data_IF_257424789889
#
_entry.id   IF_257424789889
#
_cell.length_a   1.000
_cell.length_b   1.000
_cell.length_c   1.000
_cell.angle_alpha   90.00
_cell.angle_beta   90.00
_cell.angle_gamma   90.00
#
_symmetry.space_group_name_H-M   'P 1'
#
loop_
_entity.id
_entity.type
_entity.pdbx_description
1 polymer ?
#
# COMPACT_ATOMS: atom_id res chain seq x y z
N UNK A 1 3.39 -10.90 -5.32
CA UNK A 1 2.90 -9.79 -5.12
C UNK A 1 3.28 -9.23 -3.63
N UNK A 2 3.32 -7.70 -3.72
CA UNK A 2 3.84 -6.87 -2.36
C UNK A 2 3.15 -6.46 -1.71
N UNK A 3 2.95 -6.75 -0.42
CA UNK A 3 1.83 -6.54 0.42
C UNK A 3 2.34 -5.39 1.46
N UNK A 4 1.37 -4.21 1.48
CA UNK A 4 1.44 -2.87 2.57
C UNK A 4 1.19 -3.27 3.37
N UNK A 5 0.82 -3.46 4.90
CA UNK A 5 0.35 -3.85 5.87
C UNK A 5 -0.54 -2.56 6.28
N UNK A 6 -1.64 -2.41 6.42
CA UNK A 6 -2.77 -1.35 6.18
C UNK A 6 -3.17 -0.60 8.02
N UNK A 7 -3.10 -1.67 9.27
CA UNK A 7 -3.11 -2.15 10.54
C UNK A 7 -3.25 -0.58 11.49
N UNK A 8 -1.52 -0.31 11.10
CA UNK A 8 -1.16 1.15 11.19
C UNK A 8 -1.78 2.08 11.42
N UNK A 9 -3.11 2.13 11.03
CA UNK A 9 -4.01 3.41 10.60
C UNK A 9 -4.73 4.32 11.64
N UNK A 10 -4.22 5.65 11.91
CA UNK A 10 -4.69 6.30 13.24
C UNK A 10 -6.33 6.65 12.70
N UNK A 11 -6.80 6.39 11.59
CA UNK A 11 -8.23 6.42 11.54
C UNK A 11 -9.48 5.09 12.50
N UNK A 12 -8.89 3.94 12.81
CA UNK A 12 -8.81 3.03 13.82
C UNK A 12 -8.56 3.70 14.67
N UNK A 13 -10.19 3.42 16.15
CA UNK A 13 -9.91 4.29 17.23
C UNK A 13 -8.97 3.11 17.93
N UNK A 14 -8.63 2.28 17.98
CA UNK A 14 -7.45 1.11 18.99
C UNK A 14 -6.27 1.96 18.31
N UNK A 15 -5.87 2.03 17.50
CA UNK A 15 -5.15 2.59 16.88
C UNK A 15 -4.34 4.21 17.25
N UNK A 16 -5.37 5.00 16.89
CA UNK A 16 -5.56 6.39 17.91
C UNK A 16 -5.24 6.44 19.03
N UNK A 17 -5.89 5.50 19.96
CA UNK A 17 -5.87 5.77 21.17
C UNK A 17 -4.08 5.24 21.15
N UNK A 18 -3.60 4.27 20.98
CA UNK A 18 -2.48 3.36 21.21
C UNK A 18 -1.55 4.60 21.01
N UNK A 19 -1.78 5.28 19.85
CA UNK A 19 -0.85 6.79 19.02
C UNK A 19 -0.96 7.63 20.28
N UNK A 20 -1.96 8.16 21.09
CA UNK A 20 -2.40 8.76 22.02
C UNK A 20 -1.61 8.60 22.88
N UNK A 21 -1.69 7.68 23.94
CA UNK A 21 -1.39 7.04 24.90
C UNK A 21 0.24 6.57 24.72
N UNK A 22 0.98 6.34 23.58
CA UNK A 22 2.24 5.89 23.55
C UNK A 22 2.34 4.48 23.54
N UNK A 23 1.27 3.55 23.58
CA UNK A 23 1.07 2.03 23.68
C UNK A 23 1.97 1.20 22.55
N UNK A 24 3.23 1.12 23.35
CA UNK A 24 4.23 0.44 22.52
C UNK A 24 3.95 -1.20 22.43
N UNK A 25 3.74 -1.75 23.44
CA UNK A 25 3.24 -3.31 23.13
C UNK A 25 2.27 -3.12 22.05
N UNK A 26 0.90 -2.68 22.30
CA UNK A 26 0.14 -2.87 21.20
C UNK A 26 1.07 -2.22 19.85
N UNK A 27 0.86 -1.28 19.70
CA UNK A 27 1.58 -1.03 18.34
C UNK A 27 2.06 -1.90 17.60
N UNK A 28 4.11 -2.02 18.33
CA UNK A 28 4.89 -3.19 18.12
C UNK A 28 4.34 -4.61 17.48
N UNK A 29 3.08 -5.09 18.58
CA UNK A 29 2.46 -6.15 18.63
C UNK A 29 1.57 -6.10 17.34
N UNK A 30 0.53 -4.96 16.81
CA UNK A 30 0.19 -5.02 15.56
C UNK A 30 1.45 -4.85 14.51
N UNK A 31 2.30 -4.58 14.34
CA UNK A 31 3.59 -4.28 13.63
C UNK A 31 3.76 -5.87 13.19
N UNK A 32 4.63 -6.33 14.33
CA UNK A 32 4.94 -8.12 14.43
C UNK A 32 3.90 -8.58 13.47
N UNK A 33 2.93 -8.71 13.68
CA UNK A 33 1.65 -9.53 13.56
C UNK A 33 1.55 -9.64 12.12
N UNK A 34 1.53 -8.21 10.86
CA UNK A 34 1.73 -8.00 9.89
C UNK A 34 2.61 -8.54 9.21
N UNK A 35 4.25 -8.43 9.90
CA UNK A 35 5.33 -8.76 9.03
C UNK A 35 5.12 -10.52 9.20
N UNK A 36 4.99 -10.56 10.55
CA UNK A 36 4.89 -12.39 10.69
C UNK A 36 3.60 -12.47 9.03
N UNK A 37 2.72 -12.19 9.43
CA UNK A 37 1.75 -12.88 7.96
C UNK A 37 2.17 -12.21 6.28
N UNK A 38 3.73 -11.93 5.97
CA UNK A 38 4.18 -11.38 5.05
C UNK A 38 3.75 -10.27 4.10
N UNK A 39 3.88 -9.10 5.24
CA UNK A 39 3.82 -8.02 4.97
C UNK A 39 5.08 -7.69 4.36
N UNK A 40 5.30 -6.59 3.43
CA UNK A 40 7.02 -5.98 2.78
C UNK A 40 7.27 -4.99 3.40
N UNK A 41 5.93 -3.94 3.80
CA UNK A 41 6.00 -3.21 4.44
C UNK A 41 4.71 -2.84 5.44
N UNK A 42 4.93 -1.95 6.78
CA UNK A 42 4.48 -1.89 7.38
C UNK A 42 3.44 0.18 7.30
N UNK A 43 2.65 0.03 7.11
CA UNK A 43 1.63 0.90 6.50
C UNK A 43 1.39 2.17 7.87
N UNK A 44 2.08 3.25 8.12
CA UNK A 44 2.22 4.09 9.51
C UNK A 44 1.24 5.53 9.53
N UNK A 45 -0.20 5.35 9.49
CA UNK A 45 -0.70 6.89 9.22
C UNK A 45 -0.78 7.12 10.62
N UNK A 46 -0.89 8.25 11.30
CA UNK A 46 -0.69 9.20 12.21
C UNK A 46 -1.66 10.26 12.57
N UNK A 47 -2.77 10.33 11.06
CA UNK A 47 -2.90 11.69 10.94
C UNK A 47 -4.07 12.21 11.35
N UNK A 48 -4.88 10.86 12.20
CA UNK A 48 -5.67 11.95 13.05
C UNK A 48 -5.56 12.24 14.63
N UNK A 49 -3.89 11.98 14.72
CA UNK A 49 -3.94 12.50 15.88
C UNK A 49 -3.37 14.18 15.48
N UNK A 50 -3.98 15.16 14.20
CA UNK A 50 -3.90 16.17 13.82
C UNK A 50 -2.93 16.84 14.53
N UNK A 51 -2.73 18.65 15.65
CA UNK A 51 -1.13 18.85 15.72
C UNK A 51 -0.70 17.75 16.23
N UNK A 52 -0.76 16.72 16.73
CA UNK A 52 0.18 15.72 17.15
C UNK A 52 0.66 14.82 16.27
N UNK A 53 0.08 14.53 14.73
CA UNK A 53 1.18 13.25 14.01
C UNK A 53 2.65 13.74 13.62
N UNK A 54 3.23 15.08 13.87
CA UNK A 54 4.80 14.83 13.97
C UNK A 54 5.34 14.47 15.07
N UNK A 55 4.87 14.52 16.03
CA UNK A 55 5.36 13.71 17.60
C UNK A 55 5.11 12.18 17.45
N UNK A 56 3.47 11.79 17.19
CA UNK A 56 3.42 10.76 17.05
C UNK A 56 4.01 9.52 16.11
N UNK A 57 4.66 10.59 14.73
CA UNK A 57 5.49 9.91 13.86
C UNK A 57 6.91 9.40 14.39
N UNK A 58 7.36 10.59 15.15
CA UNK A 58 8.39 10.40 15.33
C UNK A 58 9.06 9.71 17.26
N UNK A 59 7.68 9.75 17.77
CA UNK A 59 8.21 8.66 18.55
C UNK A 59 7.73 6.98 18.14
N UNK A 60 6.64 6.79 17.27
CA UNK A 60 6.40 5.57 16.68
C UNK A 60 7.19 4.59 15.56
N UNK A 61 8.25 5.54 14.81
CA UNK A 61 9.18 4.79 14.16
C UNK A 61 10.50 4.47 14.42
N UNK A 62 10.85 5.46 15.26
CA UNK A 62 12.19 4.79 16.14
C UNK A 62 11.83 3.58 16.72
N UNK A 63 10.83 3.13 17.21
CA UNK A 63 10.01 1.94 17.80
C UNK A 63 10.16 0.43 17.04
N UNK A 64 9.15 1.04 16.01
CA UNK A 64 8.51 0.59 14.81
C UNK A 64 10.25 -0.20 14.10
N UNK A 65 11.20 0.37 13.93
CA UNK A 65 12.35 0.39 13.56
C UNK A 65 13.24 -0.84 14.09
N UNK A 66 13.14 -0.72 15.11
CA UNK A 66 13.86 -1.48 16.36
C UNK A 66 12.97 -2.92 16.12
N UNK A 67 12.02 -3.04 16.47
CA UNK A 67 11.47 -4.82 15.86
C UNK A 67 11.25 -5.21 14.67
N UNK A 68 11.20 -4.07 13.96
CA UNK A 68 10.77 -5.07 12.68
C UNK A 68 12.15 -4.96 11.54
N UNK A 69 12.23 -6.04 10.70
CA UNK A 69 13.40 -6.00 9.47
C UNK A 69 12.43 -5.32 8.42
N UNK A 70 11.32 -5.40 8.67
CA UNK A 70 10.74 -4.85 6.77
C UNK A 70 10.44 -3.39 7.17
N UNK A 71 10.85 -2.23 5.98
CA UNK A 71 10.73 -0.68 5.83
C UNK A 71 9.70 -0.55 6.34
N UNK A 72 9.22 0.81 6.66
CA UNK A 72 7.61 1.42 7.23
C UNK A 72 7.29 2.44 5.54
N UNK A 73 6.05 2.11 5.42
CA UNK A 73 5.23 3.28 4.36
C UNK A 73 4.90 4.48 5.35
N UNK A 74 5.41 5.20 5.01
CA UNK A 74 4.61 6.56 5.67
C UNK A 74 3.84 7.20 5.05
N UNK A 75 2.30 7.13 5.53
CA UNK A 75 0.98 7.17 5.13
C UNK A 75 1.02 8.69 5.51
N UNK A 76 1.22 10.13 4.88
CA UNK A 76 0.48 11.32 5.46
C UNK A 76 0.62 12.29 4.27
N UNK A 77 -0.78 13.22 4.22
CA UNK A 77 -0.73 14.14 2.96
C UNK A 77 0.18 15.22 3.26
N UNK A 78 0.55 15.51 4.80
CA UNK A 78 0.99 16.60 5.50
C UNK A 78 2.66 16.53 5.16
N UNK A 79 3.29 17.13 4.27
CA UNK A 79 4.64 17.38 3.78
C UNK A 79 5.54 17.81 4.95
N UNK A 80 4.52 18.69 6.07
CA UNK A 80 5.59 18.93 7.31
C UNK A 80 5.83 17.58 8.05
N UNK A 81 4.88 16.73 8.08
CA UNK A 81 4.59 15.40 8.61
C UNK A 81 6.04 14.40 7.89
N UNK A 82 5.59 14.43 6.67
CA UNK A 82 6.03 13.31 5.70
C UNK A 82 8.19 14.21 5.78
N UNK A 83 8.15 15.02 5.89
CA UNK A 83 10.00 15.14 5.40
C UNK A 83 10.26 15.17 7.41
N UNK A 84 9.18 15.46 8.36
CA UNK A 84 9.75 14.52 9.79
C UNK A 84 10.39 13.97 9.81
N UNK A 85 9.31 12.98 9.02
CA UNK A 85 9.17 11.42 9.29
C UNK A 85 10.63 10.74 8.97
N UNK A 86 10.73 11.08 7.62
CA UNK A 86 12.46 10.88 6.74
C UNK A 86 13.45 11.26 7.46
N UNK A 87 13.23 12.21 7.86
CA UNK A 87 14.81 12.75 8.53
C UNK A 87 14.83 11.76 9.80
N UNK A 88 14.06 10.99 10.25
CA UNK A 88 14.09 9.89 11.40
C UNK A 88 14.18 8.75 11.20
N UNK A 89 13.89 8.33 9.59
CA UNK A 89 13.61 6.77 9.33
C UNK A 89 15.10 6.44 9.02
N UNK A 90 15.23 4.71 9.24
CA UNK A 90 17.17 5.11 9.28
C UNK A 90 16.30 3.93 7.99
N UNK A 91 17.53 4.32 6.98
CA UNK A 91 17.29 3.42 5.40
C UNK A 91 16.16 3.23 4.44
N UNK A 92 15.71 3.29 3.68
CA UNK A 92 14.43 3.03 2.74
C UNK A 92 12.93 3.26 2.56
N UNK A 93 12.71 3.86 3.01
CA UNK A 93 10.99 4.14 3.20
C UNK A 93 10.52 3.83 2.11
N UNK A 94 8.95 3.61 2.49
CA UNK A 94 7.54 3.93 1.15
C UNK A 94 7.30 5.51 1.56
N UNK A 95 7.14 6.23 0.74
CA UNK A 95 6.12 7.61 0.80
C UNK A 95 4.86 7.42 0.20
N UNK A 96 3.65 7.01 0.90
CA UNK A 96 2.95 6.91 0.98
C UNK A 96 1.93 8.50 0.86
N UNK A 97 1.28 9.32 0.22
CA UNK A 97 1.55 9.16 -1.65
C UNK A 97 1.84 10.54 -1.59
N UNK A 98 2.08 10.61 -2.87
CA UNK A 98 2.04 11.90 -3.86
C UNK A 98 1.30 12.03 -5.13
N UNK A 99 1.11 13.09 -5.43
CA UNK A 99 -0.32 13.06 -6.74
C UNK A 99 0.54 13.88 -7.67
N UNK A 100 -0.13 14.06 -9.01
CA UNK A 100 0.66 14.81 -10.03
C UNK A 100 0.05 16.16 -10.18
N UNK A 101 -0.69 16.78 -8.96
CA UNK A 101 -0.82 17.90 -8.80
C UNK A 101 0.00 19.13 -8.36
N UNK A 102 0.15 20.25 -9.00
CA UNK A 102 1.22 21.57 -8.63
C UNK A 102 1.66 21.40 -7.14
N UNK A 103 0.53 21.62 -6.71
CA UNK A 103 0.81 21.54 -4.54
C UNK A 103 1.64 20.63 -4.44
N UNK A 104 0.88 19.29 -4.41
CA UNK A 104 1.94 18.22 -4.28
C UNK A 104 2.96 17.82 -5.05
N UNK A 105 3.64 18.31 -6.16
CA UNK A 105 4.69 18.11 -6.75
C UNK A 105 5.69 18.77 -5.85
N UNK A 106 5.51 20.43 -5.48
CA UNK A 106 6.27 21.52 -5.26
C UNK A 106 6.55 21.16 -3.80
N UNK A 107 6.01 20.24 -3.02
CA UNK A 107 6.02 20.05 -1.49
C UNK A 107 6.96 18.72 -1.27
N UNK A 108 6.38 17.50 -2.20
CA UNK A 108 6.98 16.79 -2.24
C UNK A 108 8.46 16.17 -2.95
N UNK A 109 8.52 16.53 -4.12
CA UNK A 109 10.11 16.76 -4.53
C UNK A 109 10.76 17.42 -3.88
N UNK A 110 11.12 18.25 -3.37
CA UNK A 110 12.54 18.51 -2.40
C UNK A 110 13.06 17.07 -1.37
N UNK A 111 11.65 16.55 -0.46
CA UNK A 111 11.94 15.49 0.06
C UNK A 111 12.51 14.17 -0.24
N UNK A 112 11.90 13.85 -1.65
CA UNK A 112 11.88 13.07 -2.76
C UNK A 112 13.44 13.26 -3.42
N UNK A 113 14.24 14.43 -3.59
CA UNK A 113 15.25 14.37 -3.50
C UNK A 113 16.43 14.36 -2.62
N UNK A 114 15.98 14.73 -1.43
CA UNK A 114 16.77 14.53 -0.44
C UNK A 114 17.31 13.28 0.24
N UNK A 115 15.98 12.46 0.45
CA UNK A 115 15.68 10.77 1.04
C UNK A 115 15.52 9.76 -0.20
N UNK A 116 15.54 9.57 -1.42
CA UNK A 116 15.62 9.13 -2.59
C UNK A 116 14.74 7.75 -2.27
N UNK A 117 13.21 8.01 -1.66
CA UNK A 117 12.43 7.09 -1.22
C UNK A 117 11.86 6.12 -2.39
N UNK A 118 11.24 4.94 -1.51
CA UNK A 118 10.34 4.62 -2.73
C UNK A 118 9.53 5.64 -2.69
N UNK A 119 8.44 5.50 -3.46
CA UNK A 119 7.01 6.26 -4.25
C UNK A 119 5.77 5.80 -4.80
N UNK A 120 4.80 5.62 -3.82
CA UNK A 120 3.35 5.31 -4.50
C UNK A 120 2.83 7.18 -4.93
N UNK A 121 2.99 7.14 -6.25
CA UNK A 121 2.45 7.95 -7.05
C UNK A 121 0.86 7.63 -7.76
N UNK A 122 0.26 8.38 -7.33
CA UNK A 122 -1.53 8.49 -7.56
C UNK A 122 -1.53 9.14 -8.52
N UNK A 123 -2.25 8.78 -9.99
CA UNK A 123 -2.67 9.02 -11.12
C UNK A 123 -3.88 10.26 -11.28
N UNK A 124 -3.58 10.88 -9.93
CA UNK A 124 -4.25 12.30 -10.06
C UNK A 124 -3.25 13.76 -10.16
N UNK A 125 -4.21 14.73 -10.66
CA UNK A 125 -4.07 15.95 -11.28
C UNK A 125 -5.42 16.99 -11.00
N UNK A 126 -5.42 18.01 -10.74
CA UNK A 126 -6.29 19.36 -10.67
C UNK A 126 -7.82 18.93 -11.26
N UNK A 127 -7.75 18.30 -12.57
CA UNK A 127 -8.81 17.41 -13.20
C UNK A 127 -9.46 16.22 -12.76
N UNK A 128 -8.70 16.00 -11.72
CA UNK A 128 -9.69 15.07 -10.71
C UNK A 128 -8.70 13.29 -11.20
N UNK A 129 -9.37 12.33 -10.97
CA UNK A 129 -9.05 11.14 -11.02
C UNK A 129 -8.91 10.76 -12.92
N UNK A 130 -8.25 9.67 -13.48
CA UNK A 130 -8.66 9.90 -14.68
C UNK A 130 -9.82 9.08 -15.03
N UNK A 131 -10.28 9.38 -16.29
CA UNK A 131 -11.14 9.51 -16.65
C UNK A 131 -11.58 8.21 -17.38
N UNK A 132 -9.99 7.91 -17.91
CA UNK A 132 -9.97 6.34 -18.70
C UNK A 132 -8.38 5.81 -18.60
N UNK A 133 -8.18 4.77 -19.08
CA UNK A 133 -6.94 4.34 -18.88
C UNK A 133 -5.68 4.78 -19.93
N UNK A 134 -6.06 5.56 -20.91
CA UNK A 134 -4.99 6.37 -21.57
C UNK A 134 -4.67 7.46 -20.61
N UNK A 135 -5.52 8.05 -19.94
CA UNK A 135 -5.22 9.60 -19.13
C UNK A 135 -4.40 9.22 -18.22
N UNK A 136 -4.72 7.71 -17.40
CA UNK A 136 -4.01 7.33 -16.58
C UNK A 136 -2.38 6.85 -17.08
N UNK A 137 -1.60 6.50 -17.95
CA UNK A 137 -0.92 5.83 -18.46
C UNK A 137 -0.28 7.88 -19.02
N UNK A 138 -0.56 8.23 -19.41
CA UNK A 138 -0.28 9.93 -20.02
C UNK A 138 0.28 10.61 -18.62
N UNK A 139 -0.58 10.17 -17.50
CA UNK A 139 -0.01 10.78 -16.11
C UNK A 139 0.98 10.32 -15.19
N UNK A 140 1.12 8.63 -15.37
CA UNK A 140 1.95 7.85 -14.73
C UNK A 140 3.66 7.88 -15.67
N UNK A 141 3.54 8.19 -17.10
CA UNK A 141 4.78 8.68 -17.55
C UNK A 141 5.37 9.84 -17.56
N UNK A 142 4.46 11.01 -17.01
CA UNK A 142 4.39 12.52 -16.98
C UNK A 142 5.57 12.36 -15.37
N UNK A 143 4.40 11.79 -14.78
CA UNK A 143 5.27 11.32 -13.15
C UNK A 143 6.26 10.46 -13.15
N UNK A 144 6.46 9.55 -13.80
CA UNK A 144 7.98 8.95 -14.12
C UNK A 144 9.13 10.06 -14.43
N UNK A 145 8.97 10.57 -15.78
CA UNK A 145 9.74 11.52 -15.92
C UNK A 145 10.51 12.34 -15.05
N UNK A 146 9.20 13.60 -14.29
CA UNK A 146 9.71 13.75 -13.04
C UNK A 146 10.90 13.34 -12.03
N UNK A 147 10.03 11.99 -11.48
CA UNK A 147 10.76 10.85 -10.81
C UNK A 147 11.76 10.82 -10.99
N UNK A 148 12.48 10.47 -12.45
CA UNK A 148 13.26 9.95 -12.65
C UNK A 148 14.40 11.04 -12.70
N UNK A 149 13.99 12.12 -13.14
CA UNK A 149 14.62 13.85 -13.03
C UNK A 149 15.23 13.86 -11.20
N UNK A 150 14.34 13.72 -10.41
CA UNK A 150 14.66 14.02 -9.19
C UNK A 150 15.35 12.58 -8.69
N UNK A 151 16.26 11.66 -9.38
CA UNK A 151 16.94 10.83 -9.30
C UNK A 151 16.35 9.41 -8.74
N UNK A 152 15.39 9.02 -8.66
CA UNK A 152 14.76 7.67 -8.35
C UNK A 152 14.68 6.40 -9.78
N UNK A 153 14.68 4.99 -9.52
CA UNK A 153 14.96 4.50 -10.69
C UNK A 153 13.43 3.86 -10.94
N UNK A 154 12.91 3.97 -12.40
CA UNK A 154 11.51 3.31 -12.24
C UNK A 154 11.18 2.01 -11.53
N UNK A 155 11.68 1.09 -10.88
CA UNK A 155 11.81 -0.04 -10.21
C UNK A 155 11.26 0.98 -8.55
N UNK A 156 11.61 2.13 -8.66
CA UNK A 156 11.32 2.81 -7.15
C UNK A 156 9.79 2.82 -6.76
N UNK A 157 9.26 3.25 -8.35
CA UNK A 157 7.79 4.35 -8.26
C UNK A 157 6.67 3.04 -8.48
N UNK A 158 5.94 2.89 -7.65
CA UNK A 158 4.79 2.69 -7.41
C UNK A 158 3.62 3.78 -8.07
N UNK A 159 2.76 3.00 -9.16
CA UNK A 159 1.55 4.21 -9.49
C UNK A 159 -0.08 3.57 -9.51
N UNK A 160 -0.46 4.32 -8.61
CA UNK A 160 -2.09 4.17 -8.18
C UNK A 160 -2.93 4.80 -9.21
N UNK A 161 -3.67 3.90 -9.95
CA UNK A 161 -4.51 4.37 -10.85
C UNK A 161 -5.74 5.13 -10.27
N UNK A 162 -5.71 4.84 -8.73
CA UNK A 162 -7.53 5.24 -7.93
C UNK A 162 -8.39 4.06 -8.19
N UNK A 163 -8.20 3.15 -7.90
CA UNK A 163 -9.95 2.84 -7.85
C UNK A 163 -10.83 3.31 -6.23
N UNK A 164 -11.96 3.68 -7.61
CA UNK A 164 -13.23 4.65 -6.88
C UNK A 164 -13.87 3.15 -6.41
N UNK A 165 -15.04 3.97 -5.59
CA UNK A 165 -16.09 2.51 -4.66
C UNK A 165 -17.13 2.91 -6.07
N UNK A 166 -16.93 1.42 -5.99
CA UNK A 166 -18.06 0.90 -6.94
C UNK A 166 -19.65 1.04 -6.56
N UNK A 167 -20.11 1.32 -5.74
CA UNK A 167 -21.24 2.37 -5.18
C UNK A 167 -21.44 3.79 -5.84
N UNK A 168 -20.06 4.46 -5.66
CA UNK A 168 -20.51 5.46 -6.82
C UNK A 168 -20.08 5.69 -8.05
N UNK A 169 -19.38 4.87 -8.69
CA UNK A 169 -19.19 4.22 -10.03
C UNK A 169 -18.88 3.20 -10.13
N UNK A 170 -20.11 2.56 -10.77
CA UNK A 170 -19.99 1.27 -11.02
C UNK A 170 -19.14 1.01 -12.43
N UNK A 171 -17.88 1.54 -13.16
CA UNK A 171 -17.19 1.36 -14.16
C UNK A 171 -16.15 1.25 -13.45
N UNK A 172 -15.62 2.28 -12.06
CA UNK A 172 -14.78 2.27 -11.61
C UNK A 172 -13.51 1.39 -11.48
N UNK A 173 -13.95 -0.05 -11.19
CA UNK A 173 -13.25 -1.49 -10.98
C UNK A 173 -12.89 -1.53 -12.34
N UNK A 174 -13.81 -1.87 -13.15
CA UNK A 174 -13.27 -2.22 -14.50
C UNK A 174 -11.71 -1.07 -14.86
N UNK A 175 -12.23 -0.24 -15.03
CA UNK A 175 -11.31 1.53 -15.56
C UNK A 175 -10.03 0.84 -14.32
N UNK A 176 -10.15 0.71 -13.16
CA UNK A 176 -8.51 0.76 -12.62
C UNK A 176 -7.92 -0.89 -13.37
N UNK A 177 -8.68 -2.09 -13.24
CA UNK A 177 -8.31 -2.55 -14.50
C UNK A 177 -7.47 -2.59 -15.86
N UNK A 178 -8.21 -2.05 -16.20
CA UNK A 178 -7.86 -1.45 -17.75
C UNK A 178 -6.41 -0.54 -17.37
N UNK A 179 -6.64 0.08 -16.46
CA UNK A 179 -5.37 1.34 -16.14
C UNK A 179 -3.89 0.40 -15.63
N UNK A 180 -4.35 -0.46 -14.84
CA UNK A 180 -3.24 -1.37 -14.26
C UNK A 180 -2.50 -1.70 -15.20
N UNK A 181 -3.42 -2.80 -16.21
CA UNK A 181 -3.13 -3.92 -17.68
C UNK A 181 -1.79 -2.90 -18.77
N UNK A 182 -2.54 -1.57 -18.93
CA UNK A 182 -2.38 -0.56 -19.54
C UNK A 182 -0.63 0.17 -19.05
N UNK A 183 -0.57 0.61 -17.79
CA UNK A 183 0.32 1.00 -17.82
C UNK A 183 1.94 -0.23 -17.78
N UNK A 184 1.28 -1.12 -17.15
CA UNK A 184 2.48 -2.87 -16.81
C UNK A 184 3.08 -2.56 -18.11
N UNK A 185 2.35 -2.78 -19.91
CA UNK A 185 2.44 -2.98 -21.08
C UNK A 185 3.28 -1.92 -21.48
N UNK A 186 2.82 -0.49 -20.92
CA UNK A 186 3.63 0.22 -21.72
C UNK A 186 4.86 0.48 -21.13
N UNK A 187 4.65 0.80 -20.02
CA UNK A 187 5.43 1.27 -18.78
C UNK A 187 6.20 -0.12 -17.50
N UNK A 188 6.70 -1.05 -18.22
CA UNK A 188 6.94 -2.92 -17.71
C UNK A 188 8.02 -2.75 -16.34
N UNK A 189 8.95 -1.43 -16.09
CA UNK A 189 9.91 -1.55 -14.62
C UNK A 189 9.13 -0.73 -14.15
N UNK A 190 8.02 0.18 -14.34
CA UNK A 190 7.67 0.92 -12.92
C UNK A 190 6.53 -0.47 -11.96
N UNK A 191 6.32 -0.17 -11.23
CA UNK A 191 5.22 -0.98 -10.12
C UNK A 191 4.31 -0.46 -10.14
N UNK A 192 2.84 -1.40 -10.40
CA UNK A 192 1.30 -1.08 -10.08
C UNK A 192 0.85 -1.20 -8.53
N UNK A 193 0.09 -0.32 -7.85
CA UNK A 193 -0.26 -0.60 -6.41
C UNK A 193 -1.95 -0.11 -6.36
N UNK A 194 -2.94 -0.77 -5.40
CA UNK A 194 -4.30 -0.42 -5.09
C UNK A 194 -3.90 -0.42 -3.43
N UNK A 195 -4.56 0.85 -3.11
CA UNK A 195 -5.55 1.14 -1.88
C UNK A 195 -7.21 -0.12 -2.32
N UNK A 196 -6.64 -1.41 -1.66
CA UNK A 196 -7.59 -2.82 -2.22
C UNK A 196 -9.17 -2.12 -1.21
N UNK A 197 -9.02 -1.99 -0.12
CA UNK A 197 -10.29 -1.21 0.37
C UNK A 197 -11.01 -0.18 -0.19
N UNK A 198 -10.62 0.76 -1.00
CA UNK A 198 -11.45 1.61 -1.32
C UNK A 198 -12.23 0.88 -2.45
N UNK A 199 -12.00 -0.01 -3.35
CA UNK A 199 -13.34 -0.43 -4.20
C UNK A 199 -14.31 -0.86 -3.62
N UNK A 200 -14.64 -1.12 -2.87
CA UNK A 200 -16.06 -1.76 -1.97
C UNK A 200 -16.26 -0.62 -0.80
N UNK A 201 -15.79 0.43 -0.46
CA UNK A 201 -16.67 1.51 0.33
C UNK A 201 -17.98 1.62 0.01
N UNK A 202 -18.89 1.21 1.18
CA UNK A 202 -19.75 1.56 1.34
C UNK A 202 -21.01 0.42 0.93
N UNK A 203 -20.47 -0.83 0.35
CA UNK A 203 -20.96 -1.85 0.39
C UNK A 203 -20.68 -2.85 0.71
N UNK A 204 -21.94 -3.65 0.73
CA UNK A 204 -22.09 -5.03 1.64
C UNK A 204 -20.73 -6.13 1.23
N UNK A 205 -20.91 -7.32 1.93
CA UNK A 205 -19.95 -7.92 1.51
C UNK A 205 -18.67 -7.80 1.39
N UNK A 206 -18.06 -6.03 2.28
CA UNK A 206 -16.73 -5.32 1.44
C UNK A 206 -15.90 -7.21 1.14
N UNK A 207 -15.39 -7.64 2.24
CA UNK A 207 -14.28 -9.08 1.93
C UNK A 207 -14.51 -9.49 0.88
N UNK A 208 -15.88 -10.10 0.55
CA UNK A 208 -15.84 -10.34 -1.21
C UNK A 208 -15.56 -10.00 -2.15
N UNK A 209 -15.83 -8.75 -2.59
CA UNK A 209 -15.51 -7.82 -3.24
C UNK A 209 -13.98 -7.34 -3.00
N UNK A 210 -13.35 -7.20 -2.13
CA UNK A 210 -11.84 -7.27 -2.19
C UNK A 210 -11.32 -8.31 -2.55
N UNK A 211 -11.23 -9.16 -1.82
CA UNK A 211 -10.78 -10.37 -2.93
C UNK A 211 -10.64 -11.23 -4.15
N UNK A 212 -11.85 -10.58 -4.74
CA UNK A 212 -12.33 -10.71 -5.70
C UNK A 212 -11.55 -9.27 -6.69
N UNK A 213 -11.76 -8.74 -6.71
CA UNK A 213 -11.21 -7.92 -7.33
C UNK A 213 -9.32 -7.37 -7.10
N UNK A 214 -9.23 -8.26 -6.10
CA UNK A 214 -7.26 -8.42 -6.01
C UNK A 214 -7.37 -9.88 -6.83
N UNK A 215 -7.87 -10.40 -7.47
CA UNK A 215 -7.57 -11.61 -8.19
C UNK A 215 -7.41 -10.98 -9.73
N UNK A 216 -8.91 -10.52 -9.73
CA UNK A 216 -8.61 -9.71 -11.15
C UNK A 216 -7.86 -8.60 -11.33
N UNK A 217 -7.16 -7.78 -10.59
CA UNK A 217 -6.21 -6.82 -10.40
C UNK A 217 -4.44 -7.77 -10.68
N UNK A 218 -4.35 -8.79 -10.48
CA UNK A 218 -3.19 -9.70 -10.01
C UNK A 218 -3.18 -10.06 -11.20
N UNK A 219 -4.68 -10.65 -12.18
CA UNK A 219 -4.08 -11.28 -13.53
C UNK A 219 -4.34 -9.97 -14.74
N UNK A 220 -4.15 -8.61 -14.54
CA UNK A 220 -3.86 -7.43 -15.03
C UNK A 220 -2.48 -6.62 -14.84
N UNK A 221 -1.51 -7.50 -13.94
CA UNK A 221 -0.17 -7.25 -13.47
C UNK A 221 -0.37 -6.16 -12.21
N UNK A 222 -1.25 -6.53 -11.41
CA UNK A 222 -0.95 -5.35 -10.18
C UNK A 222 0.50 -6.27 -9.40
N UNK A 223 1.45 -5.22 -9.23
CA UNK A 223 2.35 -5.45 -8.40
C UNK A 223 2.16 -5.57 -6.62
N UNK A 224 1.40 -4.52 -6.14
CA UNK A 224 1.68 -4.15 -5.02
C UNK A 224 -0.27 -4.00 -4.38
N UNK A 225 -0.24 -3.98 -3.26
CA UNK A 225 -1.77 -3.65 -2.77
C UNK A 225 -1.41 -3.42 -0.88
N UNK A 226 -2.26 -2.20 -0.79
CA UNK A 226 -2.40 -1.72 0.56
C UNK A 226 -3.81 -2.62 0.99
N UNK A 227 -3.54 -3.76 2.36
CA UNK A 227 -4.68 -4.35 2.43
C UNK A 227 -4.13 -4.40 3.80
N UNK A 228 -5.20 -5.09 4.51
CA UNK A 228 -4.89 -6.13 5.73
C UNK A 228 -3.93 -7.91 5.81
N UNK A 229 -2.95 -7.84 6.14
CA UNK A 229 -2.34 -9.41 5.58
C UNK A 229 -2.50 -10.07 6.94
N UNK A 230 -3.37 -9.55 7.60
CA UNK A 230 -3.94 -10.97 8.53
C UNK A 230 -5.50 -11.40 8.19
N UNK A 231 -5.85 -11.28 7.23
CA UNK A 231 -7.19 -11.64 6.26
C UNK A 231 -6.70 -12.38 5.92
N UNK A 232 -7.16 -13.89 6.09
CA UNK A 232 -6.76 -15.11 5.88
C UNK A 232 -7.16 -15.64 4.65
N UNK A 233 -8.11 -15.18 4.34
CA UNK A 233 -9.34 -15.28 2.93
C UNK A 233 -8.43 -14.43 1.46
N UNK A 234 -8.14 -13.09 1.98
CA UNK A 234 -7.18 -12.51 1.36
C UNK A 234 -6.06 -13.10 0.92
N UNK A 235 -4.97 -13.77 1.82
CA UNK A 235 -3.77 -14.32 1.61
C UNK A 235 -4.10 -15.32 0.77
N UNK A 236 -4.81 -16.53 1.44
CA UNK A 236 -5.71 -17.65 0.23
C UNK A 236 -5.78 -17.11 -1.24
N UNK A 237 -6.21 -15.79 -1.51
CA UNK A 237 -6.83 -15.50 -2.75
C UNK A 237 -5.42 -14.75 -3.29
N UNK A 238 -4.39 -14.34 -2.35
CA UNK A 238 -3.09 -14.03 -3.21
C UNK A 238 -2.33 -14.97 -3.34
N UNK A 239 -2.23 -16.29 -3.00
CA UNK A 239 -1.34 -17.21 -2.98
C UNK A 239 -1.69 -17.84 -4.53
N UNK A 240 -3.12 -18.50 -3.95
CA UNK A 240 -4.12 -18.94 -5.50
C UNK A 240 -3.75 -18.16 -6.69
N UNK A 241 -4.16 -17.14 -6.77
CA UNK A 241 -3.83 -16.30 -7.97
C UNK A 241 -2.27 -16.26 -8.34
N UNK A 242 -1.51 -16.21 -7.62
CA UNK A 242 -0.34 -16.62 -8.25
C UNK A 242 0.03 -17.77 -8.50
N UNK A 243 -0.28 -18.55 -8.09
CA UNK A 243 -0.18 -20.20 -8.74
C UNK A 243 -1.07 -20.46 -9.93
N UNK A 244 -1.94 -20.11 -10.41
CA UNK A 244 -2.73 -19.93 -11.44
C UNK A 244 -2.15 -18.74 -12.18
N UNK A 245 -1.66 -17.90 -12.18
CA UNK A 245 -0.86 -16.55 -13.10
C UNK A 245 0.65 -17.31 -13.31
N UNK A 246 1.03 -18.71 -12.72
CA UNK A 246 2.32 -19.07 -12.87
C UNK A 246 3.70 -18.14 -12.45
N UNK A 247 2.97 -17.09 -11.15
CA UNK A 247 3.78 -16.33 -10.50
C UNK A 247 4.72 -17.22 -9.16
N UNK A 248 4.60 -18.60 -8.87
CA UNK A 248 4.58 -19.50 -8.05
C UNK A 248 5.03 -20.58 -8.37
N UNK A 249 6.62 -20.41 -8.94
CA UNK A 249 7.61 -21.58 -9.98
C UNK A 249 6.81 -23.28 -9.03
N UNK A 250 6.59 -24.79 -9.50
CA UNK A 250 6.63 -25.35 -8.61
C UNK A 250 5.59 -25.16 -7.23
N UNK A 251 5.00 -24.50 -7.28
CA UNK A 251 3.84 -24.25 -5.99
C UNK A 251 4.30 -23.63 -5.32
N UNK A 252 5.41 -23.78 -4.87
CA UNK A 252 6.12 -23.83 -3.29
C UNK A 252 5.25 -22.79 -2.48
N UNK A 253 5.25 -21.46 -2.82
CA UNK A 253 4.19 -20.71 -1.90
C UNK A 253 3.05 -20.93 -1.63
N UNK A 254 1.97 -21.39 -2.70
CA UNK A 254 0.87 -21.68 -2.33
C UNK A 254 0.70 -23.09 -1.37
N UNK A 255 1.42 -24.20 -1.45
CA UNK A 255 1.53 -25.54 -1.09
C UNK A 255 2.05 -25.12 0.51
N UNK A 256 3.66 -24.48 0.86
CA UNK A 256 3.66 -23.77 1.75
C UNK A 256 1.99 -23.07 2.44
N UNK A 257 1.57 -22.16 2.07
CA UNK A 257 0.49 -21.59 2.47
C UNK A 257 -0.61 -22.65 3.07
N UNK A 258 -0.76 -23.12 2.48
CA UNK A 258 -1.87 -24.42 2.69
C UNK A 258 -1.50 -25.60 3.85
N UNK A 259 -0.40 -25.56 3.92
CA UNK A 259 0.14 -26.39 5.07
C UNK A 259 0.22 -25.68 6.16
N UNK A 260 0.95 -24.02 6.41
CA UNK A 260 0.96 -23.36 7.50
C UNK A 260 -0.99 -23.35 8.15
N UNK A 261 -1.50 -23.20 7.08
CA UNK A 261 -3.16 -22.75 7.19
C UNK A 261 -4.05 -24.43 8.17
N UNK A 262 -3.60 -25.55 7.52
CA UNK A 262 -4.04 -26.58 8.08
C UNK A 262 -3.31 -26.92 9.20
N UNK A 263 -2.39 -26.42 9.29
CA UNK A 263 -1.96 -26.31 10.86
C UNK A 263 -2.32 -25.38 12.17
N UNK A 264 -2.55 -24.24 11.47
CA UNK A 264 -3.11 -23.33 12.71
C UNK A 264 -4.73 -23.73 12.65
N UNK A 265 -5.43 -24.31 11.62
CA UNK A 265 -6.70 -25.15 12.21
C UNK A 265 -6.67 -26.31 13.07
N UNK A 266 -5.82 -26.86 12.56
CA UNK A 266 -6.03 -28.55 13.80
C UNK A 266 -5.65 -27.91 15.30
N UNK A 267 -4.42 -26.97 15.80
CA UNK A 267 -4.28 -26.31 16.82
C UNK A 267 -5.43 -25.38 17.80
N UNK A 268 -6.44 -24.88 16.70
CA UNK A 268 -7.73 -24.46 17.07
C UNK A 268 -8.48 -25.55 17.57
N UNK A 269 -8.61 -26.14 16.95
CA UNK A 269 -10.01 -27.85 17.33
C UNK A 269 -9.26 -28.35 18.19
N UNK A 270 -7.85 -28.50 19.06
CA UNK A 270 -7.81 -29.53 19.84
C UNK A 270 -7.70 -28.66 21.00
N UNK A 271 -7.69 -27.10 21.28
CA UNK A 271 -8.26 -26.41 22.39
C UNK A 271 -9.21 -26.16 22.78
#
# INVERSE_FOLDING_TARGET
MIIIGERLNSSRESVLEALQCRDAEFVCGQARKQEQAGAAYIDLNAAALMDGEIEGLRWAIPLLQCELKIPLSIDTPNPRAMEAAFKIHKGRALLNSMTGEKSSLQAMLPIICEFKPRVIALCLEETGPPANAGIAVDRAQKLTDVLIQAGLQPEDIFFDPLVRPIGVDAASGALFLDSVEKIKREMPHVKTIAGLSNVSFGMPQRRLLNRTFLALAMARGLDATICDPLDVELQATIHSAAALLGQDPSLKSYLRYLRARAKAESEKNGS
#
